data_IF_943971045196
#
_entry.id   IF_943971045196
#
_cell.length_a   1.000
_cell.length_b   1.000
_cell.length_c   1.000
_cell.angle_alpha   90.00
_cell.angle_beta   90.00
_cell.angle_gamma   90.00
#
_symmetry.space_group_name_H-M   'P 1'
#
loop_
_entity.id
_entity.type
_entity.pdbx_description
1 polymer ?
#
# COMPACT_ATOMS: atom_id res chain seq x y z
N UNK A 1 6.40 -16.33 20.14
CA UNK A 1 6.35 -16.55 18.71
C UNK A 1 7.27 -17.79 18.73
N UNK A 2 6.70 -18.94 18.52
CA UNK A 2 7.65 -20.35 18.37
C UNK A 2 7.21 -20.36 17.08
N UNK A 3 8.26 -19.39 16.23
CA UNK A 3 8.29 -19.55 15.09
C UNK A 3 9.21 -20.40 13.82
N UNK A 4 8.46 -20.76 13.05
CA UNK A 4 8.98 -21.33 11.66
C UNK A 4 9.33 -20.66 11.40
N UNK A 5 9.52 -19.53 11.24
CA UNK A 5 10.20 -18.25 10.61
C UNK A 5 11.23 -17.81 11.19
N UNK A 6 12.14 -17.21 10.08
CA UNK A 6 13.60 -15.98 10.63
C UNK A 6 13.01 -14.95 10.54
N UNK A 7 13.41 -13.89 11.06
CA UNK A 7 13.12 -12.53 10.89
C UNK A 7 14.50 -11.70 10.12
N UNK A 8 14.20 -11.33 9.10
CA UNK A 8 15.50 -10.26 8.74
C UNK A 8 14.58 -9.51 8.42
N UNK A 9 15.39 -8.16 8.24
CA UNK A 9 15.54 -6.77 7.79
C UNK A 9 16.30 -6.64 6.74
N UNK A 10 15.92 -6.52 5.12
CA UNK A 10 16.64 -6.00 3.67
C UNK A 10 16.28 -4.54 3.93
N UNK A 11 16.98 -3.87 3.65
CA UNK A 11 17.20 -2.81 3.34
C UNK A 11 17.91 -2.36 1.45
N UNK A 12 17.27 -1.91 0.74
CA UNK A 12 17.73 -1.02 -0.57
C UNK A 12 19.08 -0.11 -0.17
N UNK A 13 20.05 -0.56 -0.67
CA UNK A 13 21.21 0.20 -1.10
C UNK A 13 21.21 1.57 -1.95
N UNK A 14 20.31 1.24 -3.16
CA UNK A 14 20.23 2.26 -3.93
C UNK A 14 19.14 3.47 -3.46
N UNK A 15 18.25 2.78 -2.80
CA UNK A 15 17.39 3.70 -2.73
C UNK A 15 17.37 4.30 -0.88
N UNK A 16 18.16 3.86 -0.64
CA UNK A 16 18.63 4.54 0.75
C UNK A 16 19.21 6.11 0.83
N UNK A 17 18.37 7.19 1.44
CA UNK A 17 18.98 8.25 1.57
C UNK A 17 20.19 8.56 2.66
N UNK A 18 20.42 7.41 3.06
CA UNK A 18 21.47 7.60 4.25
C UNK A 18 21.30 8.63 5.53
N UNK A 19 20.04 8.91 5.76
CA UNK A 19 19.73 10.01 6.85
C UNK A 19 19.56 9.75 8.30
N UNK A 20 19.73 8.25 8.59
CA UNK A 20 20.43 8.11 9.87
C UNK A 20 19.05 7.86 10.66
N UNK A 21 18.07 8.27 10.25
CA UNK A 21 16.57 8.27 11.42
C UNK A 21 16.47 6.77 11.74
N UNK A 22 16.85 5.54 10.79
CA UNK A 22 16.32 4.18 11.47
C UNK A 22 17.83 3.75 12.60
N UNK A 23 18.81 4.60 12.44
CA UNK A 23 19.79 4.29 13.20
C UNK A 23 19.12 4.67 14.93
N UNK A 24 19.20 6.03 14.95
CA UNK A 24 18.89 6.71 15.76
C UNK A 24 16.97 6.45 16.44
N UNK A 25 16.57 5.63 15.79
CA UNK A 25 15.27 4.48 16.28
C UNK A 25 14.98 3.51 17.16
N UNK A 26 16.76 3.16 16.78
CA UNK A 26 16.96 1.64 16.84
C UNK A 26 17.12 1.51 18.46
N UNK A 27 16.55 1.08 19.33
CA UNK A 27 16.99 0.86 20.62
C UNK A 27 18.45 0.44 21.10
N UNK A 28 18.97 1.57 21.99
CA UNK A 28 20.09 1.38 22.72
C UNK A 28 21.09 -0.03 23.49
N UNK A 29 20.02 -0.48 23.43
CA UNK A 29 20.08 -2.31 23.80
C UNK A 29 20.52 -3.11 23.06
N UNK A 30 19.98 -2.75 21.49
CA UNK A 30 19.83 -3.57 21.10
C UNK A 30 21.21 -3.22 19.64
N UNK A 31 21.43 -1.91 18.84
CA UNK A 31 21.97 -1.54 18.24
C UNK A 31 22.07 -2.37 16.83
N UNK A 32 20.97 -2.93 16.44
CA UNK A 32 21.63 -3.83 15.24
C UNK A 32 21.79 -2.76 13.75
N UNK A 33 21.37 -2.06 13.64
CA UNK A 33 21.71 -1.04 12.46
C UNK A 33 22.85 0.06 12.65
N UNK A 34 23.60 0.08 11.62
CA UNK A 34 24.62 1.42 11.84
C UNK A 34 24.91 1.71 9.99
N UNK A 35 25.19 2.91 9.84
CA UNK A 35 25.35 3.57 8.85
C UNK A 35 27.01 3.33 8.38
N UNK A 36 26.98 2.83 7.18
CA UNK A 36 28.34 2.23 6.56
C UNK A 36 28.48 2.76 5.23
N UNK A 37 29.38 2.88 4.57
CA UNK A 37 29.29 3.38 2.95
C UNK A 37 28.58 2.67 2.03
N UNK A 38 27.90 3.14 1.04
CA UNK A 38 27.04 2.44 0.60
C UNK A 38 27.17 1.62 -0.41
N UNK A 39 28.79 2.04 -0.77
CA UNK A 39 29.66 1.34 -1.81
C UNK A 39 29.76 -0.53 -1.45
N UNK A 40 30.16 -0.10 0.00
CA UNK A 40 30.24 -1.74 0.74
C UNK A 40 28.99 -2.37 0.73
N UNK A 41 27.76 -2.05 0.31
CA UNK A 41 26.45 -2.84 0.53
C UNK A 41 25.92 -3.03 -0.72
N UNK A 42 26.21 -2.82 -1.82
CA UNK A 42 25.78 -3.03 -2.84
C UNK A 42 24.85 -4.36 -3.22
N UNK A 43 25.76 -5.45 -2.81
CA UNK A 43 25.69 -6.95 -2.92
C UNK A 43 23.94 -6.89 -2.31
N UNK A 44 23.75 -6.73 -0.86
CA UNK A 44 22.16 -5.96 -0.44
C UNK A 44 21.10 -5.82 -0.85
N UNK A 45 21.64 -5.37 -2.17
CA UNK A 45 20.26 -4.55 -3.52
C UNK A 45 19.57 -6.21 -3.90
N UNK A 46 20.20 -7.15 -4.32
CA UNK A 46 20.41 -8.25 -4.89
C UNK A 46 19.50 -9.81 -3.38
N UNK A 47 19.71 -9.42 -2.67
CA UNK A 47 18.99 -9.93 -1.15
C UNK A 47 17.51 -8.95 -0.95
N UNK A 48 17.31 -8.01 -0.97
CA UNK A 48 16.40 -6.65 -0.78
C UNK A 48 15.16 -7.15 -2.13
N UNK A 49 15.58 -7.37 -3.22
CA UNK A 49 15.02 -7.83 -4.21
C UNK A 49 14.48 -8.94 -4.29
N UNK A 50 15.02 -9.87 -4.07
CA UNK A 50 14.81 -11.24 -3.44
C UNK A 50 13.82 -11.25 -2.56
N UNK A 51 13.88 -10.63 -1.43
CA UNK A 51 12.53 -10.49 -0.31
C UNK A 51 11.45 -9.81 -0.57
N UNK A 52 11.43 -8.65 -1.47
CA UNK A 52 10.31 -8.41 -2.09
C UNK A 52 9.61 -9.00 -3.05
N UNK A 53 10.08 -9.45 -3.77
CA UNK A 53 10.01 -10.29 -4.58
C UNK A 53 9.63 -11.64 -4.72
N UNK A 54 10.25 -12.66 -4.66
CA UNK A 54 10.41 -14.00 -4.14
C UNK A 54 9.34 -14.19 -2.69
N UNK A 55 9.67 -13.54 -1.46
CA UNK A 55 9.54 -14.24 -0.09
C UNK A 55 7.42 -13.97 -0.11
N UNK A 56 7.00 -14.89 -0.12
CA UNK A 56 5.60 -14.90 0.19
C UNK A 56 4.79 -14.10 1.29
N UNK A 57 4.31 -13.14 1.01
CA UNK A 57 3.41 -12.72 2.49
C UNK A 57 3.21 -13.90 3.77
N UNK A 58 3.13 -13.71 4.98
CA UNK A 58 3.40 -15.00 5.78
C UNK A 58 1.86 -14.38 6.83
N UNK A 59 0.59 -14.28 6.20
CA UNK A 59 -1.20 -13.84 6.43
C UNK A 59 -1.16 -14.11 8.01
N UNK A 60 -0.53 -15.36 8.54
CA UNK A 60 -0.49 -15.62 10.11
C UNK A 60 0.26 -14.43 10.86
N UNK A 61 0.85 -13.73 10.38
CA UNK A 61 1.60 -12.48 10.89
C UNK A 61 0.88 -11.38 11.21
N UNK A 62 -0.16 -11.60 9.67
CA UNK A 62 -0.80 -9.96 9.78
C UNK A 62 -2.14 -10.22 10.64
N UNK A 63 -1.58 -9.59 12.13
CA UNK A 63 -2.06 -9.59 12.82
C UNK A 63 -3.51 -8.07 13.10
N UNK A 64 -4.39 -7.35 13.53
CA UNK A 64 -4.36 -6.64 13.88
C UNK A 64 -4.27 -5.67 14.81
N UNK A 65 -2.59 -5.61 15.41
CA UNK A 65 -2.19 -4.46 15.55
C UNK A 65 -1.39 -3.96 15.50
N UNK A 66 -0.26 -2.78 15.45
CA UNK A 66 0.62 -2.14 14.78
C UNK A 66 1.68 -3.42 14.36
N UNK A 67 2.48 -4.39 15.50
CA UNK A 67 3.23 -4.87 15.02
C UNK A 67 3.04 -5.92 13.48
N UNK A 68 1.75 -6.40 13.43
CA UNK A 68 1.66 -7.81 12.47
C UNK A 68 0.76 -6.48 11.35
N UNK A 69 0.76 -5.39 11.39
CA UNK A 69 0.31 -4.31 10.40
C UNK A 69 1.45 -4.13 9.55
N UNK A 70 3.13 -4.32 10.06
CA UNK A 70 4.38 -4.19 9.26
C UNK A 70 4.47 -5.29 8.17
N UNK A 71 4.22 -6.68 8.86
CA UNK A 71 4.01 -7.75 7.90
C UNK A 71 3.18 -7.98 6.23
N UNK A 72 2.74 -6.92 6.09
CA UNK A 72 1.62 -6.50 5.04
C UNK A 72 2.69 -5.78 4.01
N UNK A 73 2.63 -6.09 2.37
CA UNK A 73 3.20 -5.24 1.95
C UNK A 73 2.70 -4.21 1.81
N UNK A 74 3.31 -2.89 2.15
CA UNK A 74 3.17 -1.45 1.22
C UNK A 74 2.78 -1.39 -0.10
N UNK A 75 2.10 -0.59 -0.05
CA UNK A 75 1.46 -0.50 -1.27
C UNK A 75 2.04 1.54 -1.57
N UNK A 76 2.62 1.99 -0.97
CA UNK A 76 3.38 3.24 -0.55
C UNK A 76 5.03 3.32 -0.64
N UNK A 77 6.05 2.95 -1.07
CA UNK A 77 7.53 3.15 -0.55
C UNK A 77 8.25 3.97 -1.73
N UNK A 78 9.36 4.32 -0.83
CA UNK A 78 10.47 4.98 -1.92
C UNK A 78 10.01 6.59 -2.38
N UNK A 79 9.13 7.06 -1.22
CA UNK A 79 8.77 8.73 -1.57
C UNK A 79 9.49 9.36 -1.51
N UNK A 80 9.47 10.64 -2.11
CA UNK A 80 10.35 11.75 -2.63
C UNK A 80 10.33 12.37 -1.26
N UNK A 81 10.12 12.33 -0.29
CA UNK A 81 9.53 12.72 1.18
C UNK A 81 11.01 13.25 1.99
N UNK A 82 10.83 14.53 2.67
CA UNK A 82 12.03 14.72 3.39
C UNK A 82 12.21 13.49 4.55
N UNK A 83 13.35 13.81 4.86
CA UNK A 83 13.96 12.23 6.01
C UNK A 83 13.26 12.05 7.20
N UNK A 84 12.24 11.69 7.64
CA UNK A 84 11.70 11.34 8.39
C UNK A 84 10.34 11.96 8.93
N UNK A 85 9.94 11.64 7.31
CA UNK A 85 8.53 12.72 7.34
C UNK A 85 7.36 11.83 7.66
N UNK A 86 6.86 12.44 8.91
CA UNK A 86 5.66 11.44 9.30
C UNK A 86 4.41 10.97 8.73
N UNK A 87 4.07 12.30 7.63
CA UNK A 87 3.33 11.80 6.71
C UNK A 87 3.13 10.70 5.95
N UNK A 88 4.04 10.47 5.03
CA UNK A 88 4.70 9.30 4.74
C UNK A 88 4.31 7.70 5.39
N UNK A 89 4.80 7.81 6.61
CA UNK A 89 4.70 6.82 7.15
C UNK A 89 3.21 6.16 7.85
N UNK A 90 2.12 7.47 8.06
CA UNK A 90 0.52 7.29 7.87
C UNK A 90 0.25 7.05 6.77
N UNK A 91 0.88 7.48 5.62
CA UNK A 91 0.29 7.15 3.96
C UNK A 91 1.01 5.09 3.76
N UNK A 92 2.32 5.33 4.32
CA UNK A 92 2.65 3.97 4.14
C UNK A 92 1.50 2.70 4.83
N UNK A 93 1.32 2.81 6.38
CA UNK A 93 0.48 2.06 6.87
C UNK A 93 -0.89 2.04 6.48
N UNK A 94 -1.71 2.95 5.89
CA UNK A 94 -2.94 3.06 5.53
C UNK A 94 -3.33 2.10 4.12
N UNK A 95 -2.09 2.38 3.27
CA UNK A 95 -1.95 1.48 1.89
C UNK A 95 -1.65 -0.26 2.32
N UNK A 96 -1.00 -0.21 3.42
CA UNK A 96 -0.77 -1.70 4.04
C UNK A 96 -1.67 -2.42 4.67
N UNK A 97 -3.05 -1.19 4.80
CA UNK A 97 -4.38 -2.15 5.69
C UNK A 97 -5.58 -1.88 4.62
N UNK A 98 -5.28 -1.06 3.48
CA UNK A 98 -6.59 -0.85 2.58
C UNK A 98 -5.97 -0.77 1.04
N UNK A 99 -4.93 -0.37 0.73
CA UNK A 99 -4.23 0.19 -0.71
C UNK A 99 -4.36 -0.68 -1.85
N UNK A 100 -5.29 -1.96 -1.97
CA UNK A 100 -6.03 -2.95 -2.44
C UNK A 100 -7.19 -2.47 -3.13
N UNK A 101 -7.69 -1.53 -2.17
CA UNK A 101 -9.21 -0.99 -2.51
C UNK A 101 -9.75 0.67 -2.57
N UNK A 102 -7.92 1.56 -2.38
CA UNK A 102 -8.63 2.72 -1.78
C UNK A 102 -8.22 3.45 -3.03
N UNK A 103 -8.74 4.32 -3.02
CA UNK A 103 -9.26 5.72 -3.75
C UNK A 103 -8.76 6.61 -3.12
N UNK A 104 -8.19 7.59 -3.61
CA UNK A 104 -7.14 8.77 -2.76
C UNK A 104 -7.62 10.00 -3.29
N UNK A 105 -8.44 11.19 -3.20
CA UNK A 105 -8.39 12.09 -3.34
C UNK A 105 -7.39 13.36 -2.55
N UNK A 106 -6.53 13.57 -3.63
CA UNK A 106 -5.37 14.51 -2.41
C UNK A 106 -5.40 15.96 -3.29
N UNK A 107 -5.19 16.45 -2.35
CA UNK A 107 -4.94 18.14 -2.05
C UNK A 107 -3.52 18.25 -2.68
N UNK A 108 -3.55 19.69 -3.34
CA UNK A 108 -2.09 20.52 -3.68
C UNK A 108 -1.14 20.43 -2.44
N UNK A 109 -0.31 19.80 -2.25
CA UNK A 109 0.12 19.99 -0.96
C UNK A 109 1.91 19.74 -1.19
N UNK A 110 2.66 18.99 0.19
CA UNK A 110 3.52 18.07 -0.21
C UNK A 110 2.98 16.58 -0.85
N UNK A 111 2.20 16.05 -0.39
CA UNK A 111 1.67 14.90 -0.93
C UNK A 111 1.49 14.63 -2.49
N UNK A 112 1.16 15.71 -2.88
CA UNK A 112 0.99 16.15 -4.26
C UNK A 112 2.76 15.83 -5.09
N UNK A 113 3.23 16.13 -4.58
CA UNK A 113 5.28 16.64 -4.86
C UNK A 113 5.84 15.12 -4.31
N UNK A 114 5.51 14.26 -3.54
CA UNK A 114 6.03 13.13 -3.48
C UNK A 114 4.99 11.90 -4.02
N UNK A 115 3.61 12.53 -3.83
CA UNK A 115 3.00 11.37 -4.50
C UNK A 115 2.64 11.33 -5.82
N UNK A 116 2.63 12.07 -6.21
CA UNK A 116 2.71 12.29 -7.99
C UNK A 116 3.59 12.30 -8.89
N UNK A 117 4.75 12.43 -8.91
CA UNK A 117 6.09 12.58 -9.92
C UNK A 117 5.74 11.37 -10.50
N UNK A 118 4.79 11.59 -12.51
CA UNK A 118 4.49 10.09 -12.83
C UNK A 118 5.67 9.00 -12.85
N UNK A 119 7.11 9.24 -13.03
CA UNK A 119 8.06 8.73 -13.06
C UNK A 119 8.60 8.24 -11.75
N UNK A 120 8.35 9.21 -10.30
CA UNK A 120 8.85 8.33 -9.67
C UNK A 120 7.39 8.40 -8.41
N UNK A 121 6.88 7.80 -9.13
CA UNK A 121 5.36 7.23 -8.68
C UNK A 121 5.65 6.21 -7.03
N UNK A 122 5.50 6.69 -5.79
CA UNK A 122 5.81 5.91 -4.45
C UNK A 122 4.58 4.71 -4.77
N UNK A 123 3.65 4.98 -5.15
CA UNK A 123 2.29 3.82 -5.20
C UNK A 123 2.43 3.26 -5.89
N UNK A 124 2.41 2.05 -6.00
CA UNK A 124 2.47 0.44 -6.36
C UNK A 124 1.34 -0.60 -5.91
N UNK A 125 1.44 -1.65 -6.86
CA UNK A 125 0.10 -2.38 -7.03
C UNK A 125 0.69 -3.78 -6.43
N UNK A 126 -0.03 -4.85 -5.93
CA UNK A 126 0.17 -5.80 -4.96
C UNK A 126 0.24 -6.89 -6.65
N UNK A 127 0.50 -8.35 -6.08
CA UNK A 127 0.81 -9.37 -7.11
C UNK A 127 -0.51 -9.65 -7.62
N UNK A 128 -1.66 -9.06 -7.57
CA UNK A 128 -3.19 -8.94 -8.06
C UNK A 128 -2.79 -7.48 -9.59
N UNK A 129 -2.20 -6.73 -9.32
CA UNK A 129 -1.91 -5.81 -10.30
C UNK A 129 -2.79 -4.54 -9.74
N UNK A 130 -3.87 -4.84 -8.12
CA UNK A 130 -4.61 -3.74 -7.34
C UNK A 130 -3.56 -2.65 -6.74
N UNK A 131 -3.69 -1.48 -6.28
CA UNK A 131 -2.99 -0.77 -5.83
C UNK A 131 -4.19 0.46 -5.70
N UNK A 132 -3.58 1.48 -4.77
CA UNK A 132 -4.35 2.93 -4.47
C UNK A 132 -4.30 3.32 -6.21
N UNK A 133 -5.87 4.10 -6.56
CA UNK A 133 -5.95 5.01 -7.34
C UNK A 133 -6.05 6.28 -6.85
N UNK A 134 -5.42 6.93 -7.30
CA UNK A 134 -5.10 8.67 -7.18
C UNK A 134 -5.22 10.09 -7.78
N UNK A 135 -5.78 10.88 -7.43
CA UNK A 135 -6.26 11.55 -7.97
C UNK A 135 -5.72 13.17 -7.43
N UNK A 136 -5.29 14.29 -8.30
CA UNK A 136 -4.89 15.23 -7.01
C UNK A 136 -6.26 16.48 -7.73
N UNK A 137 -6.36 17.11 -6.98
CA UNK A 137 -7.35 18.54 -6.74
C UNK A 137 -6.73 20.03 -6.28
N UNK A 138 -7.15 20.85 -6.38
CA UNK A 138 -7.24 22.09 -5.42
C UNK A 138 -7.28 21.57 -4.20
N UNK A 139 -6.45 22.69 -3.53
CA UNK A 139 -6.34 22.57 -1.76
C UNK A 139 -7.92 23.09 -1.55
N UNK A 140 -8.28 23.81 -2.12
CA UNK A 140 -9.73 25.13 -2.49
C UNK A 140 -10.76 23.85 -2.33
N UNK A 141 -10.83 22.85 -3.09
CA UNK A 141 -12.02 21.90 -3.91
C UNK A 141 -11.85 20.99 -3.91
N UNK A 142 -10.61 20.12 -2.59
CA UNK A 142 -10.83 18.85 -2.12
C UNK A 142 -11.68 17.92 -1.88
N UNK A 143 -12.50 18.70 -0.89
CA UNK A 143 -13.59 18.14 -0.27
C UNK A 143 -14.75 17.78 -1.03
N UNK A 144 -14.96 18.28 -2.11
CA UNK A 144 -16.16 18.47 -3.20
C UNK A 144 -15.36 17.03 -3.80
N UNK A 145 -14.43 17.43 -4.07
CA UNK A 145 -13.56 16.07 -5.17
C UNK A 145 -13.78 15.13 -4.98
N UNK A 146 -13.58 14.83 -3.27
CA UNK A 146 -13.22 13.69 -2.78
C UNK A 146 -14.82 13.24 -2.53
N UNK A 147 -16.03 14.01 -1.98
CA UNK A 147 -17.15 13.49 -2.05
C UNK A 147 -17.62 12.93 -3.51
N UNK A 148 -17.32 13.96 -5.05
CA UNK A 148 -17.52 13.88 -5.93
C UNK A 148 -17.13 12.24 -6.10
N UNK A 149 -15.99 11.91 -6.10
CA UNK A 149 -15.25 10.44 -6.52
C UNK A 149 -16.14 9.77 -6.02
N UNK A 150 -16.43 9.79 -4.25
CA UNK A 150 -16.95 8.34 -3.83
C UNK A 150 -18.74 8.58 -4.02
N UNK A 151 -19.48 9.75 -4.46
CA UNK A 151 -20.74 9.37 -5.01
C UNK A 151 -20.36 8.89 -6.31
N UNK A 152 -19.65 8.99 -7.50
CA UNK A 152 -19.19 8.29 -8.33
C UNK A 152 -18.97 6.87 -8.05
N UNK A 153 -18.08 6.58 -7.71
CA UNK A 153 -18.09 4.69 -7.39
C UNK A 153 -19.62 4.32 -6.52
N UNK A 154 -20.10 5.24 -6.03
CA UNK A 154 -21.44 4.70 -4.68
C UNK A 154 -22.19 4.39 -5.75
N UNK A 155 -22.79 5.09 -7.09
CA UNK A 155 -23.35 5.22 -8.25
C UNK A 155 -23.44 4.13 -9.20
N UNK A 156 -21.97 3.97 -9.35
CA UNK A 156 -21.84 2.42 -10.06
C UNK A 156 -21.96 1.33 -9.39
N UNK A 157 -21.69 1.32 -8.12
CA UNK A 157 -22.21 0.05 -7.14
C UNK A 157 -23.32 -0.08 -7.10
N UNK A 158 -24.15 1.13 -6.79
CA UNK A 158 -25.34 0.65 -6.87
C UNK A 158 -26.36 0.11 -7.92
N UNK A 159 -25.77 0.62 -9.22
CA UNK A 159 -26.45 0.44 -10.69
C UNK A 159 -25.70 -1.29 -11.17
N UNK A 160 -24.97 -1.96 -10.20
CA UNK A 160 -24.39 -2.89 -10.99
C UNK A 160 -24.97 -3.72 -9.56
N UNK A 161 -25.17 -3.47 -8.59
CA UNK A 161 -26.16 -4.24 -7.75
C UNK A 161 -27.96 -4.35 -8.07
N UNK A 162 -28.22 -3.37 -8.73
CA UNK A 162 -29.83 -3.53 -9.34
C UNK A 162 -29.48 -4.55 -10.44
N UNK A 163 -28.31 -4.40 -11.16
CA UNK A 163 -27.76 -5.20 -12.72
C UNK A 163 -27.84 -6.85 -12.31
N UNK A 164 -27.26 -6.74 -10.99
CA UNK A 164 -27.18 -8.01 -10.45
C UNK A 164 -28.28 -8.77 -9.51
N UNK A 165 -29.55 -7.95 -8.95
CA UNK A 165 -30.84 -8.59 -8.67
C UNK A 165 -31.51 -8.84 -9.60
N UNK A 166 -31.73 -8.24 -10.63
CA UNK A 166 -32.26 -8.28 -11.70
C UNK A 166 -31.76 -9.41 -12.61
N UNK A 167 -30.54 -9.80 -12.81
CA UNK A 167 -29.94 -10.88 -13.37
C UNK A 167 -30.70 -12.32 -12.47
N UNK A 168 -30.61 -12.26 -11.35
CA UNK A 168 -31.07 -13.29 -10.39
C UNK A 168 -32.62 -13.92 -10.53
N UNK A 169 -33.29 -12.62 -11.00
CA UNK A 169 -34.73 -12.59 -11.05
C UNK A 169 -34.84 -13.72 -12.61
N UNK A 170 -34.19 -13.43 -13.44
CA UNK A 170 -34.91 -14.17 -14.79
C UNK A 170 -34.26 -15.62 -14.48
N UNK A 171 -35.64 -16.33 -15.38
CA UNK A 171 -35.50 -17.62 -14.74
C UNK A 171 -34.65 -18.38 -16.08
N UNK A 172 -34.36 -18.07 -16.79
CA UNK A 172 -33.28 -18.82 -17.87
C UNK A 172 -31.91 -18.53 -17.49
N UNK A 173 -31.67 -18.23 -16.63
CA UNK A 173 -30.07 -17.79 -15.98
C UNK A 173 -29.52 -18.93 -15.60
N UNK A 174 -28.40 -19.15 -15.72
CA UNK A 174 -27.79 -20.49 -15.72
C UNK A 174 -27.55 -20.72 -13.88
N UNK A 175 -27.46 -21.85 -13.36
CA UNK A 175 -27.69 -21.81 -11.67
C UNK A 175 -26.18 -21.31 -11.30
N UNK A 176 -24.95 -21.86 -11.66
CA UNK A 176 -23.50 -21.44 -11.44
C UNK A 176 -23.44 -19.59 -11.29
N UNK A 177 -23.98 -19.24 -12.43
CA UNK A 177 -24.22 -17.68 -12.38
C UNK A 177 -24.88 -17.24 -11.62
N UNK A 178 -26.11 -17.68 -11.15
CA UNK A 178 -27.16 -17.04 -10.03
C UNK A 178 -26.56 -17.32 -8.79
N UNK A 179 -25.51 -18.50 -8.54
CA UNK A 179 -24.99 -18.55 -7.70
C UNK A 179 -23.83 -17.62 -7.18
N UNK A 180 -22.55 -17.45 -8.44
CA UNK A 180 -22.04 -16.06 -8.24
C UNK A 180 -22.63 -15.06 -7.98
N UNK A 181 -23.93 -14.75 -8.49
CA UNK A 181 -24.45 -13.33 -7.93
C UNK A 181 -24.80 -13.24 -6.87
N UNK A 182 -25.26 -14.00 -6.44
CA UNK A 182 -25.91 -13.68 -5.24
C UNK A 182 -24.74 -13.86 -4.12
N UNK A 183 -23.73 -14.72 -4.24
CA UNK A 183 -22.56 -14.19 -3.40
C UNK A 183 -21.60 -13.18 -3.49
N UNK A 184 -22.06 -12.12 -4.82
CA UNK A 184 -21.39 -10.51 -5.11
C UNK A 184 -22.27 -9.34 -3.90
N UNK A 185 -24.05 -9.71 -3.89
CA UNK A 185 -25.11 -9.08 -2.94
C UNK A 185 -24.20 -9.28 -1.87
#
# INVERSE_FOLDING_TARGET
GKGVYQFTMAISPLDCMGCGVCVGACPEKVQAIKMVPQETQLDQQDVFDYCVNKVSEKKELQTADVKGSQFRKPLLEFSGSCAGCAETSYARLVTQLFGDKMYISNATGCSSIWGNPGATNPYCTNAEGKGPAWCNSLFEDNAEHGLGMYLGQKAIRDSLIEKTKALIAVEWTNADLKAAAQKYL
#
